data_IF_472428534603
#
_entry.id   IF_472428534603
#
_cell.length_a   1.000
_cell.length_b   1.000
_cell.length_c   1.000
_cell.angle_alpha   90.00
_cell.angle_beta   90.00
_cell.angle_gamma   90.00
#
_symmetry.space_group_name_H-M   'P 1'
#
loop_
_entity.id
_entity.type
_entity.pdbx_description
1 polymer ?
#
# COMPACT_ATOMS: atom_id res chain seq x y z
N UNK A 1 -13.34 -45.59 -17.41
CA UNK A 1 -13.61 -44.93 -15.95
C UNK A 1 -12.76 -43.58 -16.15
N UNK A 2 -13.00 -42.17 -16.98
CA UNK A 2 -13.63 -40.78 -16.36
C UNK A 2 -12.54 -40.91 -15.41
N UNK A 3 -12.14 -39.64 -15.63
CA UNK A 3 -11.81 -38.48 -15.76
C UNK A 3 -10.39 -37.89 -15.54
N UNK A 4 -10.23 -36.93 -16.82
CA UNK A 4 -9.32 -35.94 -16.90
C UNK A 4 -9.10 -35.16 -15.37
N UNK A 5 -7.92 -34.71 -15.25
CA UNK A 5 -7.48 -33.04 -14.81
C UNK A 5 -6.82 -32.41 -15.61
N UNK A 6 -6.41 -32.16 -16.15
CA UNK A 6 -5.47 -30.71 -16.71
C UNK A 6 -5.77 -29.79 -15.45
N UNK A 7 -4.73 -29.11 -14.86
CA UNK A 7 -5.29 -27.97 -14.05
C UNK A 7 -4.28 -27.26 -15.20
N UNK A 8 -4.39 -26.96 -15.91
CA UNK A 8 -4.57 -25.43 -16.98
C UNK A 8 -5.02 -24.27 -16.42
N UNK A 9 -3.88 -23.87 -15.37
CA UNK A 9 -4.38 -22.21 -14.62
C UNK A 9 -3.45 -21.66 -14.79
N UNK A 10 -3.65 -20.64 -15.86
CA UNK A 10 -2.78 -19.95 -16.45
C UNK A 10 -3.87 -18.53 -15.62
N UNK A 11 -3.17 -17.68 -14.41
CA UNK A 11 -4.15 -16.86 -13.58
C UNK A 11 -2.98 -16.68 -12.94
N UNK A 12 -1.62 -16.35 -12.76
CA UNK A 12 -0.81 -15.76 -12.29
C UNK A 12 -0.76 -14.21 -12.98
N UNK A 13 -1.89 -14.15 -13.76
CA UNK A 13 -1.87 -12.58 -14.24
C UNK A 13 -1.62 -12.24 -13.08
N UNK A 14 -0.91 -11.54 -12.18
CA UNK A 14 -1.05 -9.97 -11.23
C UNK A 14 -1.93 -8.84 -12.26
N UNK A 15 -3.33 -8.95 -12.71
CA UNK A 15 -4.07 -8.23 -13.33
C UNK A 15 -4.78 -7.83 -11.79
N UNK A 16 -4.06 -6.68 -11.04
CA UNK A 16 -4.71 -5.86 -10.45
C UNK A 16 -4.30 -4.60 -11.14
N UNK A 17 -3.67 -4.47 -11.95
CA UNK A 17 -3.78 -3.53 -12.70
C UNK A 17 -4.90 -2.96 -13.52
N UNK A 18 -6.05 -2.34 -12.73
CA UNK A 18 -7.06 -2.14 -13.19
C UNK A 18 -7.23 -1.10 -14.14
N UNK A 19 -6.21 -0.09 -14.16
CA UNK A 19 -5.77 1.17 -15.29
C UNK A 19 -4.66 0.56 -15.74
N UNK A 20 -4.55 0.99 -17.52
CA UNK A 20 -3.59 0.38 -18.17
C UNK A 20 -2.35 1.05 -18.00
N UNK A 21 -1.88 1.81 -17.34
CA UNK A 21 -0.80 2.84 -16.76
C UNK A 21 -0.48 2.63 -15.10
N UNK A 22 0.78 1.75 -14.80
CA UNK A 22 1.30 1.70 -13.65
C UNK A 22 1.63 3.25 -13.43
N UNK A 23 0.83 4.24 -12.77
CA UNK A 23 1.06 5.31 -13.20
C UNK A 23 0.82 5.77 -11.02
N UNK A 24 0.98 4.98 -10.56
CA UNK A 24 0.75 5.68 -9.25
C UNK A 24 2.24 5.58 -8.32
N UNK A 25 2.10 6.42 -7.78
CA UNK A 25 3.15 7.24 -7.20
C UNK A 25 3.21 6.72 -5.84
N UNK A 26 4.33 6.35 -5.07
CA UNK A 26 4.10 4.98 -3.41
C UNK A 26 4.80 6.96 -2.87
N UNK A 27 4.46 6.66 -1.84
CA UNK A 27 4.84 7.94 -0.94
C UNK A 27 5.19 7.30 0.60
N UNK A 28 5.96 7.66 1.39
CA UNK A 28 5.75 7.00 2.54
C UNK A 28 5.94 8.77 3.58
N UNK A 29 4.52 8.17 4.45
CA UNK A 29 4.51 9.52 5.38
C UNK A 29 4.56 9.41 6.81
N UNK A 30 5.04 9.83 7.37
CA UNK A 30 5.30 9.99 8.99
C UNK A 30 4.36 10.87 9.48
N UNK A 31 3.84 10.20 10.53
CA UNK A 31 2.79 10.93 11.49
C UNK A 31 3.47 10.66 12.95
N UNK A 32 3.07 11.92 13.60
CA UNK A 32 3.30 12.01 15.29
C UNK A 32 2.20 12.39 15.94
N UNK A 33 1.44 11.57 16.96
CA UNK A 33 0.86 11.63 17.88
C UNK A 33 0.34 13.10 18.98
N UNK A 34 0.29 14.23 18.38
CA UNK A 34 -0.57 15.47 19.24
C UNK A 34 -0.86 15.68 20.86
N UNK A 35 -1.39 14.25 20.76
CA UNK A 35 -2.43 13.91 22.18
C UNK A 35 -3.61 13.94 21.82
N UNK A 36 -4.69 14.15 20.50
CA UNK A 36 -5.76 13.54 20.03
C UNK A 36 -5.89 13.48 18.55
N UNK A 37 -4.83 13.99 17.91
CA UNK A 37 -5.06 13.27 16.16
C UNK A 37 -3.47 12.85 16.00
N UNK A 38 -3.19 11.94 14.87
CA UNK A 38 -2.41 11.64 14.46
C UNK A 38 -1.84 12.94 13.06
N UNK A 39 -0.93 13.96 13.26
CA UNK A 39 -0.73 15.26 12.80
C UNK A 39 0.70 14.59 11.75
N UNK A 40 0.77 14.92 10.66
CA UNK A 40 1.39 14.57 9.42
C UNK A 40 2.95 15.54 9.37
N UNK A 41 3.96 14.72 9.84
CA UNK A 41 5.34 15.52 9.98
C UNK A 41 6.17 15.60 8.92
N UNK A 42 6.14 14.63 7.87
CA UNK A 42 7.12 14.50 6.49
C UNK A 42 5.93 13.70 5.38
N UNK A 43 6.31 14.15 4.17
CA UNK A 43 5.97 12.99 2.82
C UNK A 43 6.78 13.03 2.10
N UNK A 44 7.22 11.98 1.57
CA UNK A 44 8.52 11.36 0.54
C UNK A 44 7.80 10.44 -0.17
N UNK A 45 8.31 10.82 -1.70
CA UNK A 45 7.76 10.04 -2.64
C UNK A 45 9.08 9.05 -2.90
N UNK A 46 9.00 7.85 -2.85
CA UNK A 46 9.40 6.55 -2.22
C UNK A 46 9.72 6.13 -3.95
N UNK A 47 8.84 5.85 -4.71
CA UNK A 47 8.75 4.79 -6.06
C UNK A 47 7.29 5.64 -6.72
N UNK A 48 7.91 5.98 -8.09
CA UNK A 48 7.16 6.71 -9.09
C UNK A 48 6.27 5.46 -10.63
N UNK A 49 5.82 5.68 -10.93
CA UNK A 49 5.09 4.97 -11.91
C UNK A 49 4.93 3.31 -11.45
N UNK A 50 4.48 3.13 -10.47
CA UNK A 50 4.16 2.07 -9.63
C UNK A 50 2.53 1.07 -10.21
N UNK A 51 2.49 -0.41 -10.42
CA UNK A 51 1.46 -0.72 -10.47
C UNK A 51 0.45 -1.08 -9.38
N UNK A 52 0.77 -0.07 -7.98
CA UNK A 52 -0.05 -0.98 -6.62
C UNK A 52 -1.80 0.04 -6.77
N UNK A 53 -2.56 0.05 -6.15
CA UNK A 53 -3.75 0.14 -6.02
C UNK A 53 -3.39 1.15 -5.00
N UNK A 54 -4.25 2.60 -5.74
CA UNK A 54 -4.50 3.61 -5.03
C UNK A 54 -4.72 3.53 -3.28
N UNK A 55 -4.44 4.15 -1.76
CA UNK A 55 -4.62 4.18 -1.26
C UNK A 55 -3.49 4.12 -0.21
N UNK A 56 -3.92 3.10 1.30
CA UNK A 56 -3.08 2.68 2.36
C UNK A 56 -2.19 1.26 1.86
N UNK A 57 -1.48 1.68 1.48
CA UNK A 57 -0.71 -0.19 0.87
C UNK A 57 -0.38 -0.99 2.30
N UNK A 58 0.57 0.07 3.32
CA UNK A 58 1.41 -0.26 5.01
C UNK A 58 1.13 0.64 5.80
N UNK A 59 1.34 0.61 6.79
CA UNK A 59 0.92 1.22 8.04
C UNK A 59 1.66 0.72 8.52
N UNK A 60 3.22 0.81 9.92
CA UNK A 60 3.12 0.84 11.17
C UNK A 60 3.56 1.49 12.00
N UNK A 61 3.25 1.14 13.36
CA UNK A 61 3.31 1.93 14.54
C UNK A 61 4.79 1.95 15.45
N UNK A 62 4.97 2.83 16.41
CA UNK A 62 6.16 2.71 17.26
C UNK A 62 5.44 4.04 18.38
N UNK A 63 6.39 3.57 19.90
CA UNK A 63 6.35 4.49 20.34
C UNK A 63 5.33 3.75 21.67
N UNK A 64 5.47 3.80 22.98
CA UNK A 64 4.51 2.52 24.02
C UNK A 64 3.18 3.31 24.35
N UNK A 65 2.39 2.01 25.06
CA UNK A 65 1.61 2.64 24.88
C UNK A 65 -0.08 1.80 24.93
N UNK A 66 -1.33 2.58 24.79
CA UNK A 66 -2.49 1.94 24.14
C UNK A 66 -2.50 2.99 23.13
N UNK A 67 -1.69 4.29 22.86
CA UNK A 67 -1.55 4.89 21.56
C UNK A 67 -0.15 5.35 21.01
N UNK A 68 0.13 4.37 20.24
CA UNK A 68 1.53 4.83 19.63
C UNK A 68 1.71 6.40 19.65
N UNK A 69 3.23 7.11 19.56
CA UNK A 69 3.39 8.30 19.28
C UNK A 69 4.19 8.45 17.99
N UNK A 70 4.37 7.57 17.26
CA UNK A 70 4.78 7.20 16.13
C UNK A 70 3.98 6.38 15.12
N UNK A 71 3.71 6.55 13.54
CA UNK A 71 2.97 5.93 13.11
C UNK A 71 3.40 6.07 11.38
N UNK A 72 4.11 5.50 10.30
CA UNK A 72 4.59 5.66 9.05
C UNK A 72 3.32 5.00 8.00
N UNK A 73 3.11 5.78 7.31
CA UNK A 73 2.18 4.92 6.11
C UNK A 73 2.46 4.74 5.13
N UNK A 74 2.95 3.83 4.33
CA UNK A 74 3.40 3.81 3.37
C UNK A 74 1.87 3.79 1.97
N UNK A 75 1.79 4.75 1.41
CA UNK A 75 0.10 5.32 0.30
C UNK A 75 0.58 5.03 -1.06
N UNK A 76 0.00 4.70 -1.92
CA UNK A 76 -0.05 5.13 -3.75
C UNK A 76 -0.97 6.22 -3.53
N UNK A 77 -0.66 7.00 -4.96
CA UNK A 77 -1.72 8.29 -5.27
C UNK A 77 -1.20 8.30 -6.66
N UNK A 78 -2.35 7.97 -7.47
CA UNK A 78 -2.79 7.79 -8.76
C UNK A 78 -3.75 9.21 -9.19
N UNK A 79 -3.35 9.41 -10.95
CA UNK A 79 -4.20 10.78 -11.55
C UNK A 79 -5.30 10.05 -12.06
#
# INVERSE_FOLDING_TARGET
MKKALLILGLGFALSSCGNGFCDCDVYEDDYSWDGFQYQLNNSALTVEDTCVDPGVLDSTTAGGGNTPSYLTVTRAECP
#
